data_IF_301254401875
#
_entry.id   IF_301254401875
#
_cell.length_a   1.000
_cell.length_b   1.000
_cell.length_c   1.000
_cell.angle_alpha   90.00
_cell.angle_beta   90.00
_cell.angle_gamma   90.00
#
_symmetry.space_group_name_H-M   'P 1'
#
loop_
_entity.id
_entity.type
_entity.pdbx_description
1 polymer ?
#
# COMPACT_ATOMS: atom_id res chain seq x y z
N UNK A 1 20.27 -13.19 -45.54
CA UNK A 1 20.17 -14.05 -44.08
C UNK A 1 18.82 -13.53 -43.85
N UNK A 2 17.46 -13.80 -44.02
CA UNK A 2 16.41 -13.09 -43.34
C UNK A 2 16.17 -13.68 -42.00
N UNK A 3 15.86 -12.94 -41.23
CA UNK A 3 15.76 -13.12 -39.38
C UNK A 3 14.34 -13.95 -40.14
N UNK A 4 14.45 -14.92 -39.16
CA UNK A 4 12.51 -15.88 -39.62
C UNK A 4 11.41 -15.14 -38.79
N UNK A 5 10.77 -14.73 -39.34
CA UNK A 5 9.33 -13.93 -38.17
C UNK A 5 8.83 -14.87 -37.52
N UNK A 6 9.06 -16.53 -36.55
CA UNK A 6 9.13 -16.93 -35.72
C UNK A 6 10.40 -16.71 -34.92
N UNK A 7 11.35 -16.20 -35.39
CA UNK A 7 12.67 -15.88 -34.43
C UNK A 7 12.40 -14.56 -33.73
N UNK A 8 11.93 -13.69 -34.72
CA UNK A 8 11.93 -11.93 -34.29
C UNK A 8 10.55 -12.38 -33.37
N UNK A 9 9.80 -12.78 -33.36
CA UNK A 9 8.37 -13.05 -31.94
C UNK A 9 9.11 -13.24 -30.65
N UNK A 10 10.04 -15.10 -30.66
CA UNK A 10 10.65 -15.29 -29.96
C UNK A 10 11.36 -14.06 -28.98
N UNK A 11 11.85 -13.32 -29.93
CA UNK A 11 13.07 -11.93 -29.12
C UNK A 11 12.04 -11.13 -28.63
N UNK A 12 11.09 -10.81 -29.34
CA UNK A 12 10.44 -9.91 -28.42
C UNK A 12 9.41 -9.78 -27.42
N UNK A 13 8.86 -11.39 -27.40
CA UNK A 13 8.34 -12.26 -26.51
C UNK A 13 9.57 -12.19 -25.28
N UNK A 14 10.37 -12.22 -25.13
CA UNK A 14 11.96 -12.55 -24.80
C UNK A 14 12.48 -10.99 -23.83
N UNK A 15 12.12 -10.13 -24.73
CA UNK A 15 12.20 -8.47 -23.93
C UNK A 15 11.14 -8.26 -23.58
N UNK A 16 9.90 -8.76 -24.16
CA UNK A 16 8.31 -8.14 -23.31
C UNK A 16 8.41 -8.84 -21.71
N UNK A 17 8.70 -10.33 -21.57
CA UNK A 17 9.20 -11.15 -20.32
C UNK A 17 10.09 -9.79 -19.72
N UNK A 18 11.43 -9.93 -20.14
CA UNK A 18 12.66 -8.88 -19.29
C UNK A 18 11.71 -8.13 -18.54
N UNK A 19 11.37 -6.67 -19.49
CA UNK A 19 10.37 -5.72 -19.24
C UNK A 19 9.50 -5.86 -18.20
N UNK A 20 8.80 -6.80 -18.11
CA UNK A 20 7.89 -7.04 -16.50
C UNK A 20 8.71 -7.35 -15.51
N UNK A 21 9.72 -7.73 -15.92
CA UNK A 21 10.18 -8.19 -14.60
C UNK A 21 11.39 -6.95 -14.20
N UNK A 22 11.76 -6.15 -15.24
CA UNK A 22 12.29 -5.02 -14.49
C UNK A 22 11.09 -3.81 -13.75
N UNK A 23 10.22 -4.38 -14.54
CA UNK A 23 8.79 -3.54 -13.80
C UNK A 23 8.00 -3.59 -12.51
N UNK A 24 8.65 -5.33 -12.62
CA UNK A 24 7.86 -5.89 -10.91
C UNK A 24 9.06 -5.23 -9.96
N UNK A 25 10.13 -5.61 -10.11
CA UNK A 25 11.10 -5.45 -9.03
C UNK A 25 11.20 -3.55 -8.78
N UNK A 26 10.83 -2.61 -10.01
CA UNK A 26 10.70 -1.26 -10.04
C UNK A 26 9.66 -0.81 -8.64
N UNK A 27 8.46 -1.73 -9.17
CA UNK A 27 7.13 -1.50 -8.23
C UNK A 27 7.70 -1.88 -7.07
N UNK A 28 7.95 -3.02 -6.65
CA UNK A 28 8.64 -3.42 -5.43
C UNK A 28 9.67 -2.25 -4.68
N UNK A 29 10.48 -1.87 -5.38
CA UNK A 29 11.27 -0.74 -4.58
C UNK A 29 9.79 0.60 -4.35
N UNK A 30 9.17 0.85 -5.41
CA UNK A 30 8.88 2.22 -5.09
C UNK A 30 7.46 1.76 -3.76
N UNK A 31 7.09 0.71 -3.33
CA UNK A 31 6.30 0.22 -2.46
C UNK A 31 7.27 0.14 -0.98
N UNK A 32 8.18 0.10 -0.93
CA UNK A 32 9.16 -0.04 0.02
C UNK A 32 9.57 1.76 0.64
N UNK A 33 9.79 2.32 -0.55
CA UNK A 33 9.72 3.98 -0.68
C UNK A 33 8.76 4.40 -0.21
N UNK A 34 7.73 3.80 -0.38
CA UNK A 34 6.30 4.73 0.20
C UNK A 34 6.54 4.27 1.51
N UNK A 35 6.56 3.12 1.73
CA UNK A 35 6.38 2.77 3.19
C UNK A 35 7.51 3.58 4.04
N UNK A 36 8.97 3.65 3.47
CA UNK A 36 9.25 4.60 4.26
C UNK A 36 9.06 5.94 4.42
N UNK A 37 8.84 6.67 3.21
CA UNK A 37 8.33 8.01 3.77
C UNK A 37 7.16 8.06 4.05
N UNK A 38 6.28 7.14 4.40
CA UNK A 38 5.04 7.30 5.52
C UNK A 38 5.72 7.37 6.62
N UNK A 39 6.33 6.72 7.22
CA UNK A 39 7.26 6.44 8.52
C UNK A 39 7.66 8.00 8.59
N UNK A 40 8.39 8.19 7.67
CA UNK A 40 9.27 9.50 7.90
C UNK A 40 8.51 11.08 7.81
N UNK A 41 7.63 10.90 7.31
CA UNK A 41 6.19 11.83 7.48
C UNK A 41 5.53 12.00 8.69
N UNK A 42 5.20 11.13 8.82
CA UNK A 42 4.05 10.71 10.07
C UNK A 42 5.05 10.85 11.39
N UNK A 43 6.29 10.83 11.62
CA UNK A 43 7.77 10.83 12.63
C UNK A 43 7.29 12.30 12.26
N UNK A 44 7.86 13.26 11.42
CA UNK A 44 7.65 14.60 11.18
C UNK A 44 6.75 15.32 11.23
N UNK A 45 5.46 15.05 10.99
CA UNK A 45 4.64 15.58 11.02
C UNK A 45 4.21 15.84 13.31
N UNK A 46 4.21 14.98 13.55
CA UNK A 46 4.56 14.35 15.29
C UNK A 46 5.29 15.53 15.75
N UNK A 47 6.85 15.11 15.07
CA UNK A 47 7.34 16.37 15.75
C UNK A 47 7.10 17.94 15.53
N UNK A 48 7.25 18.15 14.56
CA UNK A 48 6.15 19.73 13.81
C UNK A 48 5.26 19.88 14.81
N UNK A 49 4.10 18.94 14.95
CA UNK A 49 3.23 19.02 15.56
C UNK A 49 3.31 18.89 17.32
N UNK A 50 4.35 18.53 17.87
CA UNK A 50 4.78 18.61 19.10
C UNK A 50 5.47 19.97 19.28
N UNK A 51 5.77 20.84 19.11
CA UNK A 51 6.29 22.20 18.93
C UNK A 51 5.64 23.20 19.56
N UNK A 52 6.18 24.36 20.42
CA UNK A 52 5.53 25.31 20.42
C UNK A 52 6.43 26.54 19.89
N UNK A 53 6.06 27.09 18.77
CA UNK A 53 7.08 28.11 18.40
C UNK A 53 6.30 29.23 18.59
N UNK A 54 7.11 30.16 19.57
CA UNK A 54 6.14 31.29 20.55
C UNK A 54 4.94 31.28 20.45
N UNK A 55 3.75 32.26 20.02
CA UNK A 55 2.51 32.17 20.20
C UNK A 55 1.69 31.12 18.92
N UNK A 56 2.13 30.98 18.30
CA UNK A 56 1.36 30.34 17.60
C UNK A 56 2.33 28.25 17.47
N UNK A 57 0.52 27.87 18.00
CA UNK A 57 0.15 26.57 18.30
C UNK A 57 0.38 25.69 17.14
N UNK A 58 1.37 24.47 16.63
CA UNK A 58 1.67 23.85 15.52
C UNK A 58 0.54 22.69 15.74
N UNK A 59 -0.29 22.23 16.70
CA UNK A 59 -1.18 21.40 17.41
C UNK A 59 -1.84 20.97 15.99
N UNK A 60 -2.55 22.35 15.50
CA UNK A 60 -3.24 21.77 14.19
C UNK A 60 -2.85 21.18 13.01
N UNK A 61 -1.33 20.66 13.03
CA UNK A 61 -0.81 20.22 11.63
C UNK A 61 -1.36 18.64 12.45
N UNK A 62 -1.51 17.95 13.68
CA UNK A 62 -1.29 16.75 13.94
C UNK A 62 -2.71 16.33 13.29
N UNK A 63 -4.21 17.39 13.06
CA UNK A 63 -4.98 16.71 12.68
C UNK A 63 -4.96 16.55 10.21
N UNK A 64 -3.60 16.87 10.15
CA UNK A 64 -3.48 16.42 8.74
C UNK A 64 -2.49 14.85 8.98
N UNK A 65 -2.21 13.93 9.92
CA UNK A 65 -1.64 13.38 10.01
C UNK A 65 -2.42 11.36 9.76
N UNK A 66 -3.58 11.26 9.83
CA UNK A 66 -4.15 10.62 9.24
C UNK A 66 -4.29 10.48 7.81
N UNK A 67 -4.47 11.80 7.24
CA UNK A 67 -4.54 12.16 5.69
C UNK A 67 -3.42 11.65 4.72
N UNK A 68 -2.24 12.19 5.66
CA UNK A 68 -0.94 11.72 4.87
C UNK A 68 -1.05 10.43 4.98
N UNK A 69 -0.83 9.89 6.09
CA UNK A 69 -0.96 8.41 6.53
C UNK A 69 -1.97 7.48 5.36
N UNK A 70 -3.07 7.94 5.13
CA UNK A 70 -4.03 7.11 4.03
C UNK A 70 -3.64 7.65 2.81
N UNK A 71 -3.28 8.51 2.30
CA UNK A 71 -2.54 8.85 1.12
C UNK A 71 -1.55 7.57 0.33
N UNK A 72 -0.33 7.33 2.07
CA UNK A 72 0.54 6.59 1.64
C UNK A 72 0.18 5.23 1.82
N UNK A 73 -0.90 4.71 2.19
CA UNK A 73 -1.53 3.34 1.87
C UNK A 73 -2.17 3.41 0.92
N UNK A 74 -3.01 4.13 0.20
CA UNK A 74 -3.29 3.54 -1.32
C UNK A 74 -2.20 3.84 -2.38
N UNK A 75 -1.04 4.74 -2.55
CA UNK A 75 -0.07 3.88 -3.06
C UNK A 75 1.14 2.93 -2.89
N UNK A 76 1.13 2.62 -2.00
CA UNK A 76 1.66 1.32 -1.09
C UNK A 76 0.65 0.20 -1.91
N UNK A 77 -0.78 0.69 -1.31
CA UNK A 77 -1.84 -0.60 -2.23
C UNK A 77 -1.58 -0.83 -3.79
N UNK A 78 -1.36 0.35 -4.12
CA UNK A 78 -1.40 0.32 -5.40
C UNK A 78 -0.67 -0.38 -6.24
N UNK A 79 0.80 -0.06 -5.61
CA UNK A 79 1.92 -0.83 -6.09
C UNK A 79 1.89 -2.51 -6.05
N UNK A 80 1.30 -2.62 -4.58
CA UNK A 80 1.33 -4.06 -4.09
C UNK A 80 0.29 -4.82 -5.23
N UNK A 81 -1.29 -4.13 -5.69
CA UNK A 81 -1.95 -4.86 -6.79
C UNK A 81 -1.41 -4.98 -7.86
N UNK A 82 -0.23 -3.67 -8.33
CA UNK A 82 0.43 -4.12 -9.39
C UNK A 82 1.73 -5.14 -9.46
N UNK A 83 1.96 -5.27 -8.44
CA UNK A 83 3.02 -6.94 -8.45
C UNK A 83 2.01 -7.91 -8.70
N UNK A 84 0.58 -7.92 -8.08
CA UNK A 84 0.42 -9.28 -7.69
C UNK A 84 -0.16 -9.38 -9.57
N UNK A 85 -0.54 -8.67 -10.38
CA UNK A 85 -1.08 -8.57 -11.92
C UNK A 85 0.20 -8.86 -12.36
N UNK A 86 1.39 -8.15 -12.43
CA UNK A 86 2.42 -8.77 -12.91
C UNK A 86 2.67 -10.50 -12.65
N UNK A 87 2.57 -10.60 -11.52
CA UNK A 87 2.77 -12.70 -11.40
C UNK A 87 1.73 -13.32 -11.59
N UNK A 88 0.86 -12.50 -11.51
CA UNK A 88 -0.54 -13.42 -12.30
C UNK A 88 -0.53 -13.37 -13.95
N UNK A 89 0.12 -12.87 -14.53
CA UNK A 89 0.56 -12.85 -15.96
C UNK A 89 1.42 -13.74 -16.20
N UNK A 90 2.28 -13.48 -15.36
CA UNK A 90 3.61 -14.54 -15.49
C UNK A 90 3.27 -16.11 -15.27
N UNK A 91 2.29 -16.39 -14.48
CA UNK A 91 2.02 -17.93 -14.45
C UNK A 91 1.25 -18.24 -15.36
N UNK A 92 0.50 -17.56 -16.10
CA UNK A 92 -0.56 -17.94 -16.75
C UNK A 92 0.03 -17.91 -18.21
N UNK A 93 1.07 -16.86 -18.68
CA UNK A 93 1.10 -16.93 -19.37
C UNK A 93 2.12 -18.17 -20.45
N UNK A 94 1.99 -18.40 -21.76
CA UNK A 94 2.54 -19.49 -22.30
C UNK A 94 3.82 -19.72 -22.45
N UNK A 95 4.62 -18.18 -22.69
CA UNK A 95 6.01 -17.88 -22.99
C UNK A 95 6.77 -17.87 -21.77
N UNK A 96 6.39 -17.54 -20.71
CA UNK A 96 7.02 -17.69 -19.47
C UNK A 96 7.54 -18.86 -18.78
N UNK A 97 9.14 -18.67 -18.75
CA UNK A 97 9.73 -20.20 -18.39
C UNK A 97 9.06 -20.70 -17.16
N UNK A 98 9.37 -21.88 -17.27
CA UNK A 98 9.04 -23.08 -16.28
C UNK A 98 9.53 -22.64 -14.94
N UNK A 99 11.07 -22.57 -15.11
CA UNK A 99 11.47 -22.18 -13.64
C UNK A 99 10.70 -20.50 -13.09
N UNK A 100 10.78 -19.77 -13.89
CA UNK A 100 9.61 -18.73 -13.63
C UNK A 100 8.27 -18.79 -13.04
N UNK A 101 7.56 -19.67 -13.74
CA UNK A 101 6.27 -20.34 -13.58
C UNK A 101 6.28 -20.89 -11.75
N UNK A 102 7.09 -21.70 -11.36
CA UNK A 102 7.26 -22.21 -10.49
C UNK A 102 7.74 -21.13 -9.37
N UNK A 103 8.87 -20.06 -9.55
CA UNK A 103 9.13 -19.24 -8.72
C UNK A 103 7.95 -18.49 -8.35
N UNK A 104 6.78 -18.14 -9.20
CA UNK A 104 5.49 -17.29 -8.87
C UNK A 104 4.34 -17.84 -8.23
N UNK A 105 4.29 -19.56 -8.34
CA UNK A 105 3.85 -20.19 -7.53
C UNK A 105 4.05 -20.49 -6.67
N UNK A 106 5.53 -20.80 -6.20
CA UNK A 106 6.07 -20.50 -4.86
C UNK A 106 5.70 -19.05 -4.04
N UNK A 107 5.94 -18.07 -4.78
CA UNK A 107 5.99 -16.75 -4.32
C UNK A 107 4.58 -16.45 -3.71
N UNK A 108 3.83 -16.93 -4.21
CA UNK A 108 2.10 -16.83 -4.44
C UNK A 108 1.91 -17.29 -3.40
N UNK A 109 1.91 -18.79 -3.12
CA UNK A 109 1.64 -19.83 -2.11
C UNK A 109 2.17 -19.52 -1.04
N UNK A 110 3.34 -18.61 -0.37
CA UNK A 110 4.44 -18.39 0.56
C UNK A 110 4.18 -16.96 0.54
N UNK A 111 3.30 -15.99 0.06
CA UNK A 111 2.74 -14.64 -0.20
C UNK A 111 2.71 -14.04 1.29
N UNK A 112 3.54 -13.13 1.84
CA UNK A 112 3.15 -12.25 2.97
C UNK A 112 1.65 -11.26 2.86
N UNK A 113 1.10 -11.86 3.49
CA UNK A 113 -0.59 -11.28 4.10
C UNK A 113 -0.24 -10.51 5.12
N UNK A 114 0.03 -10.22 5.75
CA UNK A 114 0.68 -9.33 6.94
C UNK A 114 1.19 -8.08 6.30
N UNK A 115 1.92 -7.61 5.41
CA UNK A 115 2.50 -6.46 5.14
C UNK A 115 1.37 -5.48 4.61
N UNK A 116 0.16 -5.78 4.07
CA UNK A 116 -0.73 -4.85 4.15
C UNK A 116 -1.35 -4.36 5.32
N UNK A 117 -1.66 -5.24 5.66
CA UNK A 117 -1.93 -5.33 7.20
C UNK A 117 -1.45 -4.47 8.08
N UNK A 118 -0.12 -4.67 7.98
CA UNK A 118 0.66 -3.91 8.90
C UNK A 118 0.74 -2.70 8.62
N UNK A 119 0.85 -1.75 6.90
CA UNK A 119 0.00 -0.65 6.80
C UNK A 119 -0.65 0.20 7.37
N UNK A 120 -2.14 -0.68 7.00
CA UNK A 120 -3.17 -0.41 7.61
C UNK A 120 -3.51 -0.24 9.20
N UNK A 121 -2.75 -1.09 10.12
CA UNK A 121 -2.53 -0.71 10.90
C UNK A 121 -2.25 0.06 11.91
N UNK A 122 -0.62 0.57 11.24
CA UNK A 122 0.02 1.32 11.19
C UNK A 122 -0.84 3.10 11.43
N UNK A 123 -1.30 2.96 9.93
CA UNK A 123 -2.60 4.35 9.79
C UNK A 123 -3.19 4.45 11.04
N UNK A 124 -4.01 3.42 11.25
CA UNK A 124 -4.57 3.15 12.79
C UNK A 124 -4.15 4.03 14.05
N UNK A 125 -3.13 3.07 14.10
CA UNK A 125 -2.22 3.39 15.49
C UNK A 125 -1.97 5.22 15.67
N UNK A 126 -1.50 5.65 14.16
CA UNK A 126 -1.15 6.74 14.31
C UNK A 126 -2.02 7.85 14.44
N UNK A 127 -3.38 7.51 14.10
CA UNK A 127 -4.28 8.53 14.08
C UNK A 127 -4.83 8.69 15.51
N UNK A 128 -4.92 7.47 15.95
CA UNK A 128 -5.40 7.19 17.49
C UNK A 128 -4.31 7.78 18.01
N UNK A 129 -3.00 8.17 17.77
CA UNK A 129 -2.28 8.48 18.69
C UNK A 129 -2.01 10.13 18.34
N UNK A 130 -2.65 10.69 17.02
CA UNK A 130 -3.04 12.07 16.82
C UNK A 130 -3.94 12.69 17.92
N UNK A 131 -5.23 11.86 17.64
CA UNK A 131 -6.15 12.35 18.38
C UNK A 131 -6.02 13.08 20.26
N UNK A 132 -5.09 11.59 20.12
CA UNK A 132 -5.00 12.01 21.81
C UNK A 132 -3.78 12.82 22.15
N UNK A 133 -3.00 13.53 21.31
CA UNK A 133 -2.01 14.39 21.39
C UNK A 133 -3.34 15.88 20.95
N UNK A 134 -3.78 15.98 20.28
CA UNK A 134 -4.93 16.85 19.87
C UNK A 134 -5.76 16.95 21.04
N UNK A 135 -6.27 16.54 21.89
CA UNK A 135 -7.12 16.31 22.56
C UNK A 135 -6.27 16.22 23.97
N UNK A 136 -5.08 16.69 24.23
CA UNK A 136 -4.03 16.81 25.31
C UNK A 136 -3.65 18.15 25.48
N UNK A 137 -3.74 18.91 23.91
CA UNK A 137 -2.98 19.94 23.94
C UNK A 137 -4.17 20.63 23.76
N UNK A 138 -5.01 20.74 23.30
CA UNK A 138 -6.52 21.97 23.27
C UNK A 138 -7.08 22.29 24.91
N UNK A 139 -6.75 23.46 25.14
CA UNK A 139 -6.92 24.13 26.01
C UNK A 139 -8.41 24.43 26.31
N UNK A 140 -9.13 24.38 25.56
CA UNK A 140 -10.50 25.49 25.06
C UNK A 140 -11.24 23.63 24.42
N UNK A 141 -12.40 23.14 25.51
CA UNK A 141 -12.98 22.31 24.87
C UNK A 141 -14.09 22.64 24.81
N UNK A 142 -14.57 23.77 24.29
CA UNK A 142 -16.20 23.87 23.32
C UNK A 142 -16.79 22.55 22.62
N UNK A 143 -17.92 22.88 22.93
CA UNK A 143 -18.82 22.33 22.10
C UNK A 143 -18.79 22.22 20.32
N UNK A 144 -18.15 23.23 19.99
CA UNK A 144 -17.53 23.31 18.59
C UNK A 144 -16.05 22.57 18.36
N UNK A 145 -15.21 22.56 19.12
CA UNK A 145 -14.34 21.56 18.93
C UNK A 145 -14.47 20.08 19.01
N UNK A 146 -15.44 19.79 20.24
CA UNK A 146 -16.44 18.21 20.46
C UNK A 146 -16.59 17.67 19.15
N UNK A 147 -17.37 18.97 18.18
CA UNK A 147 -18.29 18.63 17.21
C UNK A 147 -17.35 18.58 16.31
N UNK A 148 -16.19 19.36 15.34
CA UNK A 148 -15.10 19.13 14.49
C UNK A 148 -14.00 17.80 14.98
N UNK A 149 -13.87 17.67 16.06
CA UNK A 149 -13.01 16.59 16.65
C UNK A 149 -13.60 14.86 16.28
N UNK A 150 -14.75 14.98 16.73
CA UNK A 150 -15.73 13.72 16.76
C UNK A 150 -15.94 13.51 15.40
N UNK A 151 -16.45 14.37 14.65
CA UNK A 151 -16.64 14.48 13.56
C UNK A 151 -15.16 13.60 12.27
N UNK A 152 -14.01 15.01 12.38
CA UNK A 152 -12.47 14.32 12.16
C UNK A 152 -12.62 12.83 11.96
N UNK A 153 -12.79 12.45 13.89
CA UNK A 153 -12.11 10.85 13.77
C UNK A 153 -13.17 10.13 13.36
N UNK A 154 -14.09 10.20 12.91
CA UNK A 154 -14.92 9.06 12.74
C UNK A 154 -14.67 9.44 11.30
N UNK A 155 -14.79 10.32 11.21
CA UNK A 155 -14.20 10.24 9.35
C UNK A 155 -12.88 9.42 9.31
N UNK A 156 -11.94 9.54 9.59
CA UNK A 156 -10.80 9.39 9.34
C UNK A 156 -10.81 7.52 10.12
N UNK A 157 -11.51 7.14 11.09
CA UNK A 157 -12.03 5.69 11.24
C UNK A 157 -12.56 4.75 10.50
N UNK A 158 -13.99 5.58 9.91
CA UNK A 158 -14.62 4.98 8.65
C UNK A 158 -13.53 4.72 7.48
N UNK A 159 -12.82 5.64 7.25
CA UNK A 159 -11.99 5.39 5.82
C UNK A 159 -11.06 4.01 6.12
N UNK A 160 -10.42 4.15 6.96
CA UNK A 160 -9.73 3.04 7.45
C UNK A 160 -10.07 2.10 7.73
N UNK A 161 -11.87 1.72 8.02
CA UNK A 161 -11.99 0.31 7.95
C UNK A 161 -13.07 -0.14 6.47
N UNK A 162 -12.90 0.76 5.92
CA UNK A 162 -13.10 0.96 4.43
C UNK A 162 -11.90 0.33 3.91
N UNK A 163 -11.11 1.13 4.02
CA UNK A 163 -10.07 0.45 3.05
C UNK A 163 -9.31 -0.70 4.12
N UNK A 164 -9.79 -1.15 4.84
CA UNK A 164 -9.60 -2.40 4.73
C UNK A 164 -10.26 -3.66 4.58
N UNK A 165 -11.64 -3.37 4.67
CA UNK A 165 -12.49 -4.23 4.08
C UNK A 165 -12.44 -4.66 2.50
N UNK A 166 -12.10 -3.24 2.03
CA UNK A 166 -11.38 -3.51 0.55
C UNK A 166 -10.44 -3.87 0.40
N UNK A 167 -9.72 -3.73 1.10
CA UNK A 167 -8.45 -5.30 0.91
C UNK A 167 -8.68 -6.02 0.67
N UNK A 168 -9.69 -6.60 1.76
CA UNK A 168 -9.69 -8.47 1.39
C UNK A 168 -10.50 -8.62 0.75
N UNK A 169 -11.35 -7.98 0.06
CA UNK A 169 -12.03 -8.20 -1.23
C UNK A 169 -11.54 -8.06 -2.65
N UNK A 170 -10.08 -7.04 -2.65
CA UNK A 170 -9.50 -7.41 -3.53
C UNK A 170 -8.36 -8.90 -3.58
N UNK A 171 -8.23 -9.08 -2.60
CA UNK A 171 -7.47 -10.13 -2.04
C UNK A 171 -7.83 -11.34 -2.45
N UNK A 172 -9.32 -11.46 -2.16
CA UNK A 172 -10.08 -12.53 -2.13
C UNK A 172 -10.16 -12.77 -3.71
N UNK A 173 -10.61 -11.69 -4.26
CA UNK A 173 -10.83 -12.04 -5.69
C UNK A 173 -9.70 -12.40 -6.33
N UNK A 174 -8.49 -12.20 -6.22
CA UNK A 174 -7.06 -11.83 -6.82
C UNK A 174 -7.06 -13.74 -6.74
N UNK A 175 -7.44 -14.38 -5.49
CA UNK A 175 -6.96 -15.60 -4.94
C UNK A 175 -8.27 -16.53 -5.71
N UNK A 176 -9.17 -16.46 -5.41
CA UNK A 176 -10.30 -17.04 -5.84
C UNK A 176 -10.28 -17.47 -7.53
N UNK A 177 -9.82 -16.37 -8.14
CA UNK A 177 -9.77 -16.48 -9.92
C UNK A 177 -8.48 -17.08 -10.16
N UNK A 178 -7.89 -17.31 -9.53
CA UNK A 178 -6.48 -18.80 -9.65
C UNK A 178 -7.17 -19.65 -9.86
N UNK A 179 -6.76 -20.66 -11.09
CA UNK A 179 -7.43 -21.88 -10.56
C UNK A 179 -6.76 -22.82 -9.99
N UNK A 180 -7.19 -23.57 -9.10
CA UNK A 180 -7.19 -24.13 -8.34
C UNK A 180 -6.32 -25.37 -8.84
N UNK A 181 -5.08 -25.12 -8.89
CA UNK A 181 -4.16 -26.43 -9.48
C UNK A 181 -4.42 -27.59 -8.39
N UNK A 182 -5.99 -28.74 -9.60
CA UNK A 182 -6.07 -29.47 -8.78
C UNK A 182 -4.35 -30.73 -8.45
N UNK A 183 -4.22 -30.71 -7.26
CA UNK A 183 -3.63 -31.64 -6.65
C UNK A 183 -3.95 -32.90 -7.46
N UNK A 184 -3.07 -33.56 -8.65
CA UNK A 184 -2.94 -34.67 -9.00
C UNK A 184 -1.41 -35.62 -8.52
#
# INVERSE_FOLDING_TARGET
MGVNAEELNQLQQKEFLQALHNEKIKTQSERADYTKSKLAFVIGLFGLGSLKIGAVESHWILYLIPLVAIGYDLYIRAADVSIKKIGAFLRTNPGTTKNEKEWENFSAKYRDTIAPIANTLFTFVVTIAAAMYIYALEQIKNLFFWSVFTSWLLVFLLIIVWMWLTHREIVSKIDNNNPKISDS
#
